data_IF_589818373639
#
_entry.id   IF_589818373639
#
_cell.length_a   1.000
_cell.length_b   1.000
_cell.length_c   1.000
_cell.angle_alpha   90.00
_cell.angle_beta   90.00
_cell.angle_gamma   90.00
#
_symmetry.space_group_name_H-M   'P 1'
#
loop_
_entity.id
_entity.type
_entity.pdbx_description
1 polymer ?
#
# COMPACT_ATOMS: atom_id res chain seq x y z
N UNK A 1 -25.52 22.74 25.32
CA UNK A 1 -25.78 21.16 25.01
C UNK A 1 -24.70 20.86 23.72
N UNK A 2 -24.08 19.53 24.17
CA UNK A 2 -22.94 19.13 22.74
C UNK A 2 -22.17 19.88 22.29
N UNK A 3 -20.88 19.40 23.38
CA UNK A 3 -19.42 19.92 23.01
C UNK A 3 -19.08 18.17 21.54
N UNK A 4 -19.03 19.05 20.57
CA UNK A 4 -18.86 18.21 19.54
C UNK A 4 -17.27 17.40 19.93
N UNK A 5 -17.29 16.82 19.54
CA UNK A 5 -15.62 16.23 20.28
C UNK A 5 -15.22 15.27 18.36
N UNK A 6 -14.55 16.08 17.98
CA UNK A 6 -13.84 15.43 16.62
C UNK A 6 -12.94 14.15 17.35
N UNK A 7 -13.74 13.17 16.51
CA UNK A 7 -13.43 11.87 16.66
C UNK A 7 -11.85 12.05 15.86
N UNK A 8 -10.47 12.11 16.25
CA UNK A 8 -9.49 11.76 15.62
C UNK A 8 -10.06 11.05 14.42
N UNK A 9 -10.23 11.00 13.23
CA UNK A 9 -10.02 9.69 12.46
C UNK A 9 -8.72 9.09 12.57
N UNK A 10 -8.77 7.43 13.24
CA UNK A 10 -7.94 6.78 13.30
C UNK A 10 -7.43 6.24 11.44
N UNK A 11 -5.88 6.50 11.95
CA UNK A 11 -5.24 5.99 10.55
C UNK A 11 -4.75 4.94 10.18
N UNK A 12 -4.43 4.51 8.83
CA UNK A 12 -4.40 3.00 8.59
C UNK A 12 -2.76 3.43 7.98
N UNK A 13 -1.72 2.94 7.96
CA UNK A 13 -0.78 3.05 6.82
C UNK A 13 -0.47 1.86 6.39
N UNK A 14 -0.61 1.61 5.09
CA UNK A 14 0.21 0.50 4.74
C UNK A 14 1.09 1.10 3.49
N UNK A 15 2.27 -0.41 3.48
CA UNK A 15 3.56 0.11 3.03
C UNK A 15 3.83 -0.50 1.46
N UNK A 16 5.12 0.05 0.89
CA UNK A 16 5.04 -0.35 -0.40
C UNK A 16 6.88 -0.36 -0.81
N UNK A 17 7.07 -0.86 -1.03
CA UNK A 17 8.63 -1.24 -1.43
C UNK A 17 8.66 -0.93 -3.13
N UNK A 18 8.82 0.43 -3.65
CA UNK A 18 8.52 0.82 -4.85
C UNK A 18 10.21 0.19 -5.74
N UNK A 19 9.80 -0.30 -7.06
CA UNK A 19 10.67 -1.33 -7.65
C UNK A 19 11.61 -0.17 -8.28
N UNK A 20 13.41 -0.61 -8.49
CA UNK A 20 13.88 0.51 -8.73
C UNK A 20 13.34 1.34 -10.09
N UNK A 21 14.24 3.06 -9.52
CA UNK A 21 13.33 3.78 -10.77
C UNK A 21 12.19 4.26 -10.46
N UNK A 22 11.16 3.66 -9.57
CA UNK A 22 9.79 4.16 -9.45
C UNK A 22 9.72 4.83 -8.28
N UNK A 23 10.35 5.26 -7.26
CA UNK A 23 9.93 5.36 -6.04
C UNK A 23 9.52 6.88 -6.08
N UNK A 24 10.31 7.65 -6.62
CA UNK A 24 10.06 8.85 -6.79
C UNK A 24 8.38 9.55 -7.77
N UNK A 25 8.61 8.30 -8.76
CA UNK A 25 7.39 8.17 -9.77
C UNK A 25 5.89 8.09 -8.48
N UNK A 26 5.95 7.00 -8.19
CA UNK A 26 4.91 6.55 -7.19
C UNK A 26 4.38 7.62 -6.12
N UNK A 27 5.70 8.50 -5.75
CA UNK A 27 5.67 9.50 -4.55
C UNK A 27 4.87 11.03 -5.35
N UNK A 28 4.70 11.31 -6.28
CA UNK A 28 4.47 12.66 -7.24
C UNK A 28 3.08 11.72 -8.17
N UNK A 29 3.27 11.29 -8.95
CA UNK A 29 2.43 10.62 -9.78
C UNK A 29 1.33 9.77 -9.48
N UNK A 30 1.54 8.95 -8.43
CA UNK A 30 0.71 7.75 -7.80
C UNK A 30 0.76 6.51 -8.76
N UNK A 31 -0.16 6.14 -8.32
CA UNK A 31 -0.67 4.66 -8.93
C UNK A 31 -1.60 4.78 -10.25
N UNK A 32 -0.85 4.81 -11.08
CA UNK A 32 -1.53 4.62 -12.46
C UNK A 32 -1.46 3.21 -13.33
N UNK A 33 -2.77 3.09 -14.23
CA UNK A 33 -2.64 0.97 -14.05
C UNK A 33 -1.38 1.23 -15.84
N UNK A 34 -1.21 2.20 -16.00
CA UNK A 34 0.45 2.41 -16.71
C UNK A 34 1.28 1.44 -16.58
N UNK A 35 1.63 1.95 -15.32
CA UNK A 35 2.83 1.55 -13.97
C UNK A 35 2.48 -0.27 -13.87
N UNK A 36 1.64 -0.72 -13.54
CA UNK A 36 0.70 -1.80 -13.51
C UNK A 36 0.31 -2.41 -14.49
N UNK A 37 0.93 -2.81 -15.71
CA UNK A 37 0.30 -3.72 -16.81
C UNK A 37 -0.44 -4.45 -16.78
N UNK A 38 -1.40 -5.08 -17.35
CA UNK A 38 -2.01 -6.18 -17.01
C UNK A 38 -2.04 -7.01 -18.14
N UNK A 39 -1.52 -8.41 -18.31
CA UNK A 39 -1.00 -9.20 -19.46
C UNK A 39 -1.05 -10.92 -19.32
N UNK A 40 -1.93 -11.42 -18.45
CA UNK A 40 -1.80 -12.82 -18.06
C UNK A 40 -1.01 -13.52 -18.76
N UNK A 41 -0.11 -14.29 -18.31
CA UNK A 41 -0.46 -15.04 -17.18
C UNK A 41 0.41 -14.21 -16.12
N UNK A 42 1.24 -13.29 -17.04
CA UNK A 42 2.58 -13.00 -16.23
C UNK A 42 2.32 -11.76 -15.46
N UNK A 43 1.44 -11.24 -16.18
CA UNK A 43 1.03 -9.73 -15.42
C UNK A 43 -0.21 -9.50 -14.78
N UNK A 44 -0.42 -9.15 -13.59
CA UNK A 44 -1.95 -9.03 -13.35
C UNK A 44 -2.69 -8.12 -13.06
N UNK A 45 -1.82 -6.67 -13.18
CA UNK A 45 -2.00 -5.46 -13.12
C UNK A 45 -1.98 -5.10 -11.89
N UNK A 46 -2.13 -5.54 -10.63
CA UNK A 46 -2.21 -5.49 -8.92
C UNK A 46 -1.04 -4.85 -8.89
N UNK A 47 -1.16 -3.34 -7.69
CA UNK A 47 -0.37 -2.65 -6.69
C UNK A 47 -0.37 -3.53 -5.63
N UNK A 48 0.83 -4.25 -4.67
CA UNK A 48 1.10 -5.03 -3.50
C UNK A 48 1.47 -4.15 -2.56
N UNK A 49 1.04 -4.12 -1.50
CA UNK A 49 1.70 -3.10 0.09
C UNK A 49 1.45 -4.37 1.03
N UNK A 50 2.68 -4.59 1.62
CA UNK A 50 2.37 -4.77 3.59
C UNK A 50 1.43 -3.78 4.57
N UNK A 51 0.78 -5.11 4.52
CA UNK A 51 -0.50 -4.85 5.47
C UNK A 51 -0.46 -3.79 6.81
N UNK A 52 -1.50 -3.37 7.44
CA UNK A 52 -1.42 -2.52 8.63
C UNK A 52 -0.60 -2.91 10.10
N UNK A 53 0.09 -2.10 10.31
CA UNK A 53 1.24 -2.45 11.82
C UNK A 53 2.36 -3.35 11.35
N UNK A 54 2.54 -3.51 10.15
CA UNK A 54 3.49 -4.64 9.93
C UNK A 54 4.19 -4.22 8.47
N UNK A 55 5.58 -3.45 8.52
CA UNK A 55 6.21 -3.18 7.20
C UNK A 55 7.33 -4.03 6.78
N UNK A 56 7.30 -5.09 7.30
CA UNK A 56 8.29 -6.09 7.17
C UNK A 56 7.99 -6.61 5.82
N UNK A 57 7.06 -7.00 5.36
CA UNK A 57 7.04 -7.11 3.37
C UNK A 57 7.81 -6.24 2.85
N UNK A 58 7.26 -5.21 3.02
CA UNK A 58 7.97 -3.85 2.33
C UNK A 58 9.73 -3.83 2.33
N UNK A 59 10.00 -4.61 3.79
CA UNK A 59 10.87 -4.05 4.20
C UNK A 59 12.25 -4.97 3.64
N UNK A 60 11.79 -6.55 3.09
CA UNK A 60 12.18 -7.18 2.41
C UNK A 60 12.74 -7.18 1.19
N UNK A 61 11.45 -6.23 0.28
CA UNK A 61 11.68 -6.12 -1.24
C UNK A 61 12.83 -5.16 -0.72
N UNK A 62 12.94 -3.99 -0.05
CA UNK A 62 13.64 -3.21 -0.44
C UNK A 62 15.30 -3.63 -0.23
N UNK A 63 15.53 -4.37 0.41
CA UNK A 63 16.88 -4.86 0.29
C UNK A 63 17.09 -5.08 -0.90
N UNK A 64 16.21 -5.45 -1.79
CA UNK A 64 16.77 -5.84 -3.54
C UNK A 64 16.44 -4.09 -4.14
N UNK A 65 15.30 -3.91 -3.81
CA UNK A 65 14.77 -2.16 -4.56
C UNK A 65 15.12 -1.35 -4.39
N UNK A 66 15.73 -0.96 -2.87
CA UNK A 66 16.63 0.18 -2.62
C UNK A 66 15.99 1.61 -3.08
N UNK A 67 14.64 1.88 -3.09
CA UNK A 67 14.26 2.95 -3.59
C UNK A 67 13.40 3.60 -2.26
N UNK A 68 13.67 2.79 -0.70
CA UNK A 68 12.78 3.10 0.70
C UNK A 68 11.60 2.78 0.70
N UNK A 69 10.86 3.12 1.48
CA UNK A 69 9.45 2.25 1.73
C UNK A 69 8.85 3.17 1.43
N UNK A 70 7.23 3.37 0.55
CA UNK A 70 6.34 4.06 0.32
C UNK A 70 5.48 3.91 1.31
N UNK A 71 4.98 4.66 2.11
CA UNK A 71 4.03 4.80 2.84
C UNK A 71 2.84 5.29 2.87
N UNK A 72 1.60 4.81 2.79
CA UNK A 72 0.16 5.52 2.07
C UNK A 72 -0.62 5.92 3.35
N UNK A 73 -1.16 6.98 3.71
CA UNK A 73 -2.08 6.77 5.07
C UNK A 73 -3.53 6.96 5.29
N UNK A 74 -4.06 6.05 5.39
CA UNK A 74 -5.61 5.99 4.82
C UNK A 74 -6.71 5.85 6.30
N UNK A 75 -7.20 7.17 6.18
CA UNK A 75 -8.81 6.77 7.37
C UNK A 75 -9.35 5.68 7.27
N UNK A 76 -9.25 5.11 8.84
CA UNK A 76 -10.30 3.98 9.11
C UNK A 76 -11.16 3.51 8.24
N UNK A 77 -12.16 4.29 7.99
CA UNK A 77 -13.46 4.24 7.51
C UNK A 77 -13.43 3.96 6.10
N UNK A 78 -12.03 4.56 4.96
CA UNK A 78 -11.93 4.21 3.73
C UNK A 78 -11.61 3.00 3.60
N UNK A 79 -10.43 2.41 4.36
CA UNK A 79 -9.37 1.65 4.53
C UNK A 79 -10.88 -0.07 4.89
N UNK A 80 -11.39 0.32 5.74
CA UNK A 80 -12.21 -0.29 5.84
C UNK A 80 -13.33 -0.90 4.77
N UNK A 81 -13.43 -0.14 4.28
CA UNK A 81 -14.75 -0.13 2.98
C UNK A 81 -14.05 -0.69 1.78
N UNK A 82 -13.13 -0.07 1.67
CA UNK A 82 -12.30 -0.43 -0.05
C UNK A 82 -10.74 -1.55 0.33
N UNK A 83 -10.19 -1.48 0.83
CA UNK A 83 -9.17 -2.65 1.49
C UNK A 83 -8.53 -3.61 1.78
N UNK A 84 -9.45 -2.97 3.11
CA UNK A 84 -10.09 -4.81 3.94
C UNK A 84 -10.02 -6.05 3.73
N UNK A 85 -11.12 -5.91 2.66
CA UNK A 85 -11.56 -7.15 1.92
C UNK A 85 -10.27 -7.48 0.92
N UNK A 86 -9.23 -6.84 0.91
CA UNK A 86 -8.14 -7.00 -0.36
C UNK A 86 -7.24 -7.46 0.30
N UNK A 87 -7.13 -7.94 1.96
CA UNK A 87 -5.81 -8.39 2.86
C UNK A 87 -5.70 -10.07 2.51
N UNK A 88 -4.69 -10.26 2.25
CA UNK A 88 -4.34 -11.79 2.42
C UNK A 88 -2.94 -12.42 3.22
N UNK A 89 -3.63 -13.08 3.63
CA UNK A 89 -1.93 -13.75 4.42
C UNK A 89 -0.68 -13.71 3.32
N UNK A 90 0.02 -13.10 3.62
CA UNK A 90 1.59 -13.03 3.16
C UNK A 90 2.36 -15.09 3.39
N UNK A 91 2.47 -15.58 2.75
CA UNK A 91 2.73 -17.43 2.97
C UNK A 91 3.90 -17.56 2.51
N UNK A 92 4.85 -17.51 2.69
CA UNK A 92 6.18 -17.38 2.58
C UNK A 92 6.91 -18.64 2.84
N UNK A 93 6.00 -19.43 3.96
CA UNK A 93 6.67 -20.81 4.47
C UNK A 93 7.17 -20.57 5.67
N UNK A 94 7.85 -19.34 5.91
CA UNK A 94 8.77 -18.64 7.05
C UNK A 94 8.55 -18.79 8.61
N UNK A 95 7.39 -18.98 9.09
CA UNK A 95 6.51 -19.03 10.09
C UNK A 95 6.04 -17.69 10.61
N UNK A 96 6.29 -16.76 9.65
CA UNK A 96 5.35 -15.50 10.38
C UNK A 96 4.26 -15.31 9.95
N UNK A 97 3.21 -14.62 10.83
CA UNK A 97 1.72 -14.26 10.24
C UNK A 97 1.68 -13.08 9.69
N UNK A 98 1.91 -12.44 8.12
CA UNK A 98 2.56 -11.43 8.11
C UNK A 98 0.78 -11.23 6.85
N UNK A 99 0.68 -9.81 6.52
CA UNK A 99 -0.91 -9.60 5.49
C UNK A 99 -0.10 -8.70 4.72
N UNK A 100 -0.33 -9.52 3.43
CA UNK A 100 -0.14 -8.66 2.03
C UNK A 100 -1.70 -8.11 1.91
N UNK A 101 -1.43 -6.23 1.05
CA UNK A 101 -2.95 -5.94 0.80
C UNK A 101 -2.64 -5.90 -1.11
N UNK A 102 -3.39 -6.10 -1.62
CA UNK A 102 -3.88 -6.73 -3.04
C UNK A 102 -4.30 -5.81 -4.01
N UNK A 103 -4.30 -4.61 -4.10
CA UNK A 103 -4.80 -3.20 -4.89
C UNK A 103 -4.78 -3.92 -6.31
N UNK A 104 -5.99 -3.85 -6.92
CA UNK A 104 -6.52 -4.03 -8.40
C UNK A 104 -6.18 -2.54 -8.83
N UNK A 105 -6.22 -2.40 -10.25
CA UNK A 105 -6.38 -1.11 -11.05
C UNK A 105 -7.43 -0.45 -10.89
N UNK A 106 -8.68 -0.60 -10.75
CA UNK A 106 -9.47 -0.32 -10.44
C UNK A 106 -9.88 0.19 -9.37
N UNK A 107 -8.92 0.19 -8.05
CA UNK A 107 -9.16 1.49 -7.16
C UNK A 107 -7.89 2.34 -6.90
N UNK A 108 -7.16 2.24 -7.94
CA UNK A 108 -6.32 3.27 -8.15
C UNK A 108 -6.60 4.50 -8.17
N UNK A 109 -7.92 4.94 -8.36
CA UNK A 109 -8.06 6.82 -8.16
C UNK A 109 -8.50 7.17 -7.01
N UNK A 110 -9.14 5.82 -6.44
CA UNK A 110 -9.13 5.82 -4.93
C UNK A 110 -7.93 6.05 -3.68
N UNK A 111 -6.96 4.54 -3.89
CA UNK A 111 -5.93 5.22 -3.45
C UNK A 111 -4.86 6.33 -3.72
N UNK A 112 -5.39 6.80 -4.81
CA UNK A 112 -4.25 8.21 -5.25
C UNK A 112 -5.23 9.27 -4.27
N UNK A 113 -5.87 9.58 -3.47
CA UNK A 113 -6.87 10.46 -2.55
C UNK A 113 -5.98 10.37 -1.13
N UNK A 114 -5.00 9.63 -0.74
CA UNK A 114 -4.34 9.58 0.44
C UNK A 114 -2.82 10.04 0.30
N UNK A 115 -2.89 10.67 1.56
CA UNK A 115 -1.43 10.62 1.68
C UNK A 115 -0.41 10.21 1.30
N UNK A 116 1.06 10.30 1.11
CA UNK A 116 1.89 9.54 0.77
C UNK A 116 3.16 9.99 1.00
N UNK A 117 4.15 9.36 1.89
CA UNK A 117 5.47 9.45 1.78
C UNK A 117 6.43 8.35 1.61
N UNK A 118 7.50 8.74 1.12
CA UNK A 118 8.92 8.26 0.53
C UNK A 118 9.84 8.21 1.42
N UNK A 119 10.14 6.99 2.83
CA UNK A 119 11.16 7.28 3.63
C UNK A 119 12.31 6.15 2.97
N UNK A 120 13.59 6.96 2.64
CA UNK A 120 14.71 6.12 2.35
C UNK A 120 15.53 6.42 3.52
N UNK A 121 16.05 5.30 4.42
CA UNK A 121 17.07 4.70 5.50
C UNK A 121 18.03 4.96 5.32
#
# INVERSE_FOLDING_TARGET
MQSSFSQASQIITIYKSPQRGKGQKLLQEGFQPLDFPYNPPYLDGNCYFAGPNDRSIAEEYNLSYKEGILEVSIDKSSYEQYFKSLEYRYDEKDGYERIEIVVPQGLFAILNQFPRVLKRE
#
